data_IF_979625040965
#
_entry.id   IF_979625040965
#
_cell.length_a   1.000
_cell.length_b   1.000
_cell.length_c   1.000
_cell.angle_alpha   90.00
_cell.angle_beta   90.00
_cell.angle_gamma   90.00
#
_symmetry.space_group_name_H-M   'P 1'
#
loop_
_entity.id
_entity.type
_entity.pdbx_description
1 polymer ?
#
# COMPACT_ATOMS: atom_id res chain seq x y z
N UNK A 1 18.35 -4.99 15.28
CA UNK A 1 16.93 -6.30 14.70
C UNK A 1 16.51 -5.95 13.23
N UNK A 2 15.21 -6.08 13.09
CA UNK A 2 14.87 -6.32 11.17
C UNK A 2 14.57 -5.17 10.81
N UNK A 3 13.48 -4.29 11.32
CA UNK A 3 13.27 -2.86 11.97
C UNK A 3 14.65 -1.72 11.44
N UNK A 4 15.73 -1.60 12.39
CA UNK A 4 16.72 -1.09 12.38
C UNK A 4 17.44 -0.93 10.95
N UNK A 5 17.70 -1.85 10.25
CA UNK A 5 18.33 -2.31 8.90
C UNK A 5 16.73 -0.86 7.87
N UNK A 6 15.62 -0.85 8.04
CA UNK A 6 15.03 -0.23 7.12
C UNK A 6 14.93 0.97 7.38
N UNK A 7 15.13 1.29 8.49
CA UNK A 7 15.43 3.02 9.11
C UNK A 7 17.13 3.20 8.34
N UNK A 8 17.95 2.76 8.64
CA UNK A 8 19.35 2.44 8.08
C UNK A 8 19.45 2.72 6.77
N UNK A 9 18.72 1.57 5.89
CA UNK A 9 18.44 1.69 4.39
C UNK A 9 18.43 3.02 3.78
N UNK A 10 17.39 3.79 5.23
CA UNK A 10 16.46 5.19 3.94
C UNK A 10 17.24 5.82 4.45
N UNK A 11 18.11 6.05 5.96
CA UNK A 11 19.14 6.60 5.47
C UNK A 11 20.31 7.20 4.50
N UNK A 12 20.48 5.56 4.18
CA UNK A 12 21.96 5.59 3.27
C UNK A 12 21.81 5.96 2.36
N UNK A 13 20.16 5.35 1.73
CA UNK A 13 19.54 6.25 0.24
C UNK A 13 19.59 7.13 0.14
N UNK A 14 19.17 8.15 1.57
CA UNK A 14 18.75 10.25 1.60
C UNK A 14 20.25 10.20 1.00
N UNK A 15 21.52 9.93 1.99
CA UNK A 15 23.01 10.20 1.66
C UNK A 15 23.20 10.25 0.41
N UNK A 16 23.09 8.96 -0.72
CA UNK A 16 23.27 8.76 -1.71
C UNK A 16 22.56 9.62 -2.39
N UNK A 17 21.59 10.61 -2.34
CA UNK A 17 20.65 11.37 -3.20
C UNK A 17 19.33 11.12 -4.11
N UNK A 18 19.03 9.41 -3.23
CA UNK A 18 18.14 8.86 -4.13
C UNK A 18 16.58 8.68 -3.31
N UNK A 19 15.76 8.90 -4.41
CA UNK A 19 14.23 9.08 -4.16
C UNK A 19 13.54 7.22 -3.40
N UNK A 20 13.02 7.15 -2.84
CA UNK A 20 12.79 6.11 -2.00
C UNK A 20 11.12 5.91 -2.05
N UNK A 21 10.93 4.69 -3.10
CA UNK A 21 9.64 4.09 -2.92
C UNK A 21 9.02 2.95 -2.19
N UNK A 22 8.32 3.42 -0.77
CA UNK A 22 8.07 1.73 -0.06
C UNK A 22 6.90 1.21 -0.40
N UNK A 23 6.77 -0.15 -0.42
CA UNK A 23 6.18 -1.19 -1.50
C UNK A 23 5.71 -1.42 0.03
N UNK A 24 4.20 -1.82 0.93
CA UNK A 24 4.02 -2.39 1.70
C UNK A 24 2.55 -2.90 1.67
N UNK A 25 2.69 -4.00 1.99
CA UNK A 25 1.83 -5.38 1.80
C UNK A 25 0.74 -5.99 3.21
N UNK A 26 -0.22 -6.15 2.56
CA UNK A 26 -1.49 -6.35 4.58
C UNK A 26 -1.83 -7.57 3.64
N UNK A 27 -2.41 -8.87 4.43
CA UNK A 27 -3.06 -10.09 4.28
C UNK A 27 -2.25 -10.91 4.42
N UNK A 28 -0.59 -10.86 4.17
CA UNK A 28 0.69 -11.70 4.76
C UNK A 28 -0.01 -12.95 5.75
N UNK A 29 0.64 -14.14 5.67
CA UNK A 29 -0.03 -15.41 6.56
C UNK A 29 0.10 -15.00 7.85
N UNK A 30 -0.76 -15.46 8.66
CA UNK A 30 -1.00 -14.98 10.30
C UNK A 30 -1.04 -13.72 10.16
N UNK A 31 -1.14 -12.67 9.49
CA UNK A 31 -1.34 -10.97 9.57
C UNK A 31 -2.76 -10.98 10.03
N UNK A 32 -3.13 -10.07 11.48
CA UNK A 32 -3.84 -9.37 11.94
C UNK A 32 -4.32 -7.95 11.64
N UNK A 33 -5.46 -7.61 12.22
CA UNK A 33 -5.84 -5.91 12.20
C UNK A 33 -4.61 -5.23 12.80
N UNK A 34 -4.13 -5.70 13.21
CA UNK A 34 -2.86 -4.74 14.95
C UNK A 34 -1.65 -5.08 13.94
N UNK A 35 -1.34 -6.19 13.31
CA UNK A 35 0.01 -6.38 12.51
C UNK A 35 -0.02 -4.97 11.28
N UNK A 36 -1.55 -5.19 10.54
CA UNK A 36 -1.77 -4.47 9.40
C UNK A 36 -0.93 -2.66 10.05
N UNK A 37 -1.82 -2.66 11.36
CA UNK A 37 -1.42 -0.85 11.72
C UNK A 37 -0.20 -0.80 11.87
N UNK A 38 1.03 -2.02 12.19
CA UNK A 38 1.97 -2.12 12.96
C UNK A 38 2.70 -1.87 11.40
N UNK A 39 2.25 -2.17 9.82
CA UNK A 39 2.87 -2.15 8.86
C UNK A 39 3.10 -0.38 8.45
N UNK A 40 1.53 0.09 8.58
CA UNK A 40 0.91 1.38 9.00
C UNK A 40 2.17 2.16 9.40
N UNK A 41 2.31 2.51 10.75
CA UNK A 41 3.24 3.31 11.71
C UNK A 41 4.67 2.42 11.16
N UNK A 42 5.09 1.77 10.50
CA UNK A 42 6.51 1.60 10.09
C UNK A 42 6.62 2.67 8.52
N UNK A 43 5.72 2.17 7.97
CA UNK A 43 5.60 3.17 6.79
C UNK A 43 5.59 4.93 6.82
N UNK A 44 4.79 5.16 7.88
CA UNK A 44 4.69 6.94 8.46
C UNK A 44 6.19 6.55 9.07
N UNK A 45 7.14 5.96 9.82
CA UNK A 45 8.38 6.30 10.97
C UNK A 45 9.19 6.22 9.57
N UNK A 46 9.34 5.36 8.57
CA UNK A 46 10.22 5.51 7.61
C UNK A 46 9.90 7.13 6.37
N UNK A 47 8.77 7.49 6.09
CA UNK A 47 8.72 8.86 5.55
C UNK A 47 9.13 8.66 4.22
N UNK A 48 8.94 7.60 3.48
CA UNK A 48 9.65 7.30 1.94
C UNK A 48 8.91 8.56 0.78
N UNK A 49 9.86 8.73 0.28
CA UNK A 49 9.29 9.58 -1.09
C UNK A 49 8.02 9.63 -1.55
N UNK A 50 7.87 8.34 -1.65
CA UNK A 50 6.40 7.18 -2.38
C UNK A 50 6.07 6.26 -1.35
N UNK A 51 4.91 6.22 -1.34
CA UNK A 51 4.56 4.89 -0.36
C UNK A 51 3.15 3.95 -1.03
N UNK A 52 3.34 2.74 -1.05
CA UNK A 52 2.17 1.99 -2.16
C UNK A 52 1.86 0.79 -0.75
N UNK A 53 0.35 0.84 -1.02
CA UNK A 53 -0.21 -0.09 -0.06
C UNK A 53 -0.95 -1.26 -0.90
N UNK A 54 -0.76 -2.77 -0.73
CA UNK A 54 -1.33 -3.23 -1.30
C UNK A 54 -2.15 -4.38 -0.18
N UNK A 55 -3.58 -4.80 -0.55
CA UNK A 55 -3.73 -6.41 0.11
C UNK A 55 -2.60 -7.28 -0.90
N UNK A 56 -2.71 -8.49 -0.22
CA UNK A 56 -1.99 -9.79 -0.83
C UNK A 56 -2.95 -10.12 -1.97
N UNK A 57 -2.29 -10.58 -2.86
CA UNK A 57 -2.56 -10.67 -3.95
C UNK A 57 -1.96 -11.83 -4.13
N UNK A 58 -2.29 -13.30 -4.47
CA UNK A 58 -2.01 -14.54 -4.60
C UNK A 58 -2.49 -15.40 -6.20
N UNK A 59 -1.13 -14.91 -7.08
CA UNK A 59 -1.44 -15.76 -8.12
C UNK A 59 -1.52 -17.03 -8.32
N UNK A 60 -2.34 -17.90 -8.80
CA UNK A 60 -1.78 -19.05 -9.13
C UNK A 60 -0.68 -19.44 -9.70
N UNK A 61 -0.06 -20.76 -9.62
CA UNK A 61 0.98 -21.62 -9.18
C UNK A 61 2.64 -20.57 -8.66
N UNK A 62 2.00 -19.72 -7.42
CA UNK A 62 2.67 -19.68 -6.53
C UNK A 62 2.59 -20.37 -5.00
N UNK A 63 3.73 -20.35 -4.34
CA UNK A 63 3.27 -20.93 -2.98
C UNK A 63 2.47 -20.38 -2.14
N UNK A 64 2.05 -19.05 -2.18
CA UNK A 64 1.17 -18.36 -1.73
C UNK A 64 0.00 -18.93 -1.74
N UNK A 65 -0.44 -19.04 -3.24
CA UNK A 65 -1.54 -19.57 -3.53
C UNK A 65 -2.22 -20.66 -2.98
N UNK A 66 -0.94 -21.55 -3.61
CA UNK A 66 -1.61 -23.20 -2.65
C UNK A 66 -1.64 -23.24 -1.19
N UNK A 67 -1.04 -22.81 -0.90
CA UNK A 67 -0.98 -22.17 0.86
C UNK A 67 -2.56 -21.57 1.00
N UNK A 68 -3.01 -20.71 0.64
CA UNK A 68 -4.00 -20.14 0.78
C UNK A 68 -5.39 -20.93 0.19
N UNK A 69 -5.12 -21.83 -0.54
CA UNK A 69 -6.34 -22.83 -1.69
C UNK A 69 -6.25 -23.76 -0.40
N UNK A 70 -5.03 -24.23 0.11
CA UNK A 70 -5.15 -25.37 0.98
C UNK A 70 -5.92 -25.09 2.39
N UNK A 71 -5.58 -23.93 2.71
CA UNK A 71 -6.56 -23.28 3.90
C UNK A 71 -8.19 -22.93 4.01
N UNK A 72 -8.24 -22.54 2.17
CA UNK A 72 -9.53 -22.10 2.24
C UNK A 72 -10.03 -20.90 1.84
N UNK A 73 -8.97 -20.16 2.21
CA UNK A 73 -8.84 -18.89 2.24
C UNK A 73 -9.48 -18.09 1.12
N UNK A 74 -9.33 -18.59 -0.49
CA UNK A 74 -9.47 -17.62 -1.67
C UNK A 74 -10.81 -17.82 -1.89
N UNK A 75 -11.93 -17.23 -1.96
CA UNK A 75 -13.50 -16.45 -1.67
C UNK A 75 -13.76 -17.27 -3.28
N UNK A 76 -12.97 -17.33 -4.20
CA UNK A 76 -13.64 -17.26 -6.16
C UNK A 76 -12.59 -17.71 -6.28
N UNK A 77 -12.26 -18.85 -7.55
CA UNK A 77 -12.18 -19.57 -8.52
C UNK A 77 -12.30 -18.84 -9.57
N UNK A 78 -13.15 -17.55 -9.86
CA UNK A 78 -13.41 -17.00 -11.32
C UNK A 78 -12.54 -15.95 -10.86
N UNK A 79 -11.17 -15.92 -12.33
CA UNK A 79 -10.09 -14.65 -12.15
C UNK A 79 -10.87 -13.88 -12.91
N UNK A 80 -12.28 -13.05 -12.86
CA UNK A 80 -12.58 -11.64 -13.08
C UNK A 80 -12.54 -11.24 -11.88
N UNK A 81 -12.89 -11.73 -10.94
CA UNK A 81 -13.50 -10.99 -9.34
C UNK A 81 -11.82 -10.66 -8.82
N UNK A 82 -10.56 -10.87 -9.87
CA UNK A 82 -9.88 -10.66 -9.11
C UNK A 82 -8.97 -9.32 -9.60
N UNK A 83 -10.13 -8.61 -10.38
CA UNK A 83 -9.89 -7.31 -10.70
C UNK A 83 -11.24 -6.69 -10.60
N UNK A 84 -10.41 -5.16 -10.87
CA UNK A 84 -12.17 -4.26 -10.02
C UNK A 84 -12.55 -4.06 -11.62
N UNK A 85 -13.43 -3.83 -11.98
CA UNK A 85 -14.34 -3.65 -13.28
C UNK A 85 -13.16 -1.70 -14.10
N UNK A 86 -12.26 -1.42 -13.10
CA UNK A 86 -11.34 -0.20 -13.43
C UNK A 86 -10.34 -0.99 -14.17
N UNK A 87 -10.06 -2.48 -13.74
CA UNK A 87 -8.64 -2.87 -14.08
C UNK A 87 -7.89 -3.00 -13.00
N UNK A 88 -8.04 -2.57 -11.83
CA UNK A 88 -6.94 -2.48 -10.86
C UNK A 88 -7.03 -3.82 -10.11
N UNK A 89 -6.54 -4.13 -9.30
CA UNK A 89 -6.31 -4.88 -8.44
C UNK A 89 -7.35 -5.42 -7.37
N UNK A 90 -8.07 -6.50 -7.29
CA UNK A 90 -8.67 -6.59 -6.46
C UNK A 90 -8.66 -7.95 -5.53
N UNK A 91 -8.74 -8.06 -4.01
CA UNK A 91 -8.61 -8.67 -2.64
C UNK A 91 -9.54 -10.51 -2.81
N UNK A 92 -8.72 -11.34 -3.02
CA UNK A 92 -9.71 -12.25 -3.51
C UNK A 92 -9.92 -13.29 -2.07
N UNK A 93 -8.99 -12.42 -0.88
CA UNK A 93 -8.55 -13.65 -0.08
C UNK A 93 -9.08 -13.20 1.50
N UNK A 94 -10.13 -14.57 1.92
CA UNK A 94 -10.18 -13.84 3.59
C UNK A 94 -9.22 -14.48 4.24
N UNK A 95 -8.93 -13.83 5.37
CA UNK A 95 -8.08 -14.35 6.56
C UNK A 95 -8.63 -14.45 7.91
N UNK A 96 -8.48 -15.04 8.46
CA UNK A 96 -9.10 -15.38 9.91
C UNK A 96 -9.37 -14.08 10.46
N UNK A 97 -10.81 -13.46 11.13
CA UNK A 97 -10.68 -12.44 11.38
C UNK A 97 -10.50 -10.80 10.22
N UNK A 98 -10.18 -11.35 8.95
CA UNK A 98 -9.69 -9.65 7.82
C UNK A 98 -10.33 -10.49 7.08
N UNK A 99 -11.45 -9.80 6.72
CA UNK A 99 -12.02 -10.13 5.22
C UNK A 99 -10.93 -9.19 4.13
N UNK A 100 -11.03 -9.40 2.64
CA UNK A 100 -10.20 -8.99 1.66
C UNK A 100 -10.74 -7.79 1.30
N UNK A 101 -11.94 -7.06 1.45
CA UNK A 101 -12.44 -6.52 1.32
C UNK A 101 -12.18 -5.40 2.40
N UNK A 102 -11.77 -5.72 3.92
CA UNK A 102 -11.40 -5.47 5.06
C UNK A 102 -9.95 -4.47 4.48
N UNK A 103 -9.50 -5.35 4.04
CA UNK A 103 -7.74 -5.42 3.15
C UNK A 103 -7.59 -4.43 2.60
N UNK A 104 -8.40 -3.97 1.36
CA UNK A 104 -8.56 -2.91 0.66
C UNK A 104 -8.56 -1.68 0.92
N UNK A 105 -9.98 -1.39 2.30
CA UNK A 105 -10.47 -0.46 2.54
C UNK A 105 -9.14 -0.02 3.58
N UNK A 106 -8.35 -1.24 4.45
CA UNK A 106 -7.43 -0.61 5.31
C UNK A 106 -6.03 0.41 4.25
N UNK A 107 -6.02 -0.38 3.08
CA UNK A 107 -4.94 0.05 1.99
C UNK A 107 -5.39 1.17 1.60
N UNK A 108 -6.25 1.84 1.75
CA UNK A 108 -6.98 3.24 1.26
C UNK A 108 -6.70 4.10 2.54
N UNK A 109 -7.26 3.32 4.02
CA UNK A 109 -6.88 4.20 5.20
C UNK A 109 -5.54 4.28 5.04
N UNK A 110 -4.41 3.51 4.70
CA UNK A 110 -2.85 4.01 4.53
C UNK A 110 -2.48 4.68 3.96
N UNK A 111 -3.36 4.99 2.62
CA UNK A 111 -2.86 6.11 1.91
C UNK A 111 -3.19 7.39 2.20
N UNK A 112 -4.42 7.48 2.62
CA UNK A 112 -4.87 8.58 3.50
C UNK A 112 -4.17 9.18 4.77
N UNK A 113 -3.99 8.31 5.83
CA UNK A 113 -3.07 8.41 6.80
C UNK A 113 -1.62 8.86 6.51
N UNK A 114 -1.05 8.38 5.24
CA UNK A 114 0.23 8.74 5.10
C UNK A 114 0.67 10.10 3.93
N UNK A 115 -0.59 10.16 3.50
CA UNK A 115 -0.28 11.42 2.09
C UNK A 115 -0.92 12.27 2.56
N UNK A 116 -1.86 12.94 3.21
CA UNK A 116 -2.58 13.59 4.36
C UNK A 116 -1.39 14.18 5.26
N UNK A 117 -1.08 13.65 5.70
CA UNK A 117 -0.11 13.76 7.23
C UNK A 117 0.75 14.99 6.98
N UNK A 118 0.98 16.23 7.88
CA UNK A 118 1.18 17.53 8.05
C UNK A 118 2.78 17.50 7.16
N UNK A 119 3.26 16.26 8.30
CA UNK A 119 4.94 16.11 8.09
C UNK A 119 5.47 15.93 6.52
N UNK A 120 4.76 15.05 5.85
CA UNK A 120 4.50 14.40 4.42
C UNK A 120 4.38 15.64 3.51
N UNK A 121 3.34 16.32 3.52
CA UNK A 121 2.77 17.70 3.01
C UNK A 121 3.69 18.79 2.76
N UNK A 122 4.38 19.09 4.12
CA UNK A 122 5.32 19.95 4.10
C UNK A 122 7.02 19.41 3.36
N UNK A 123 7.20 18.21 3.91
CA UNK A 123 8.23 17.69 2.85
C UNK A 123 8.19 18.07 1.90
N UNK A 124 7.13 17.48 0.53
CA UNK A 124 7.42 17.71 -0.52
C UNK A 124 6.90 18.74 -1.08
N UNK A 125 6.36 19.81 -0.14
CA UNK A 125 6.14 21.38 -0.30
C UNK A 125 7.58 21.52 -0.51
N UNK A 126 8.42 21.21 0.10
CA UNK A 126 10.17 21.88 0.09
C UNK A 126 10.98 21.18 -0.81
N UNK A 127 10.47 20.09 -1.12
CA UNK A 127 10.88 19.01 -2.32
C UNK A 127 11.09 19.74 -3.46
N UNK A 128 9.65 20.15 -3.89
CA UNK A 128 8.92 20.90 -4.79
C UNK A 128 9.65 22.25 -5.10
N UNK A 129 9.60 23.11 -4.20
CA UNK A 129 10.16 24.53 -4.39
C UNK A 129 12.04 23.91 -4.68
N UNK A 130 12.76 22.96 -4.14
CA UNK A 130 14.54 22.75 -4.41
C UNK A 130 14.35 22.17 -5.36
N UNK A 131 13.10 21.15 -6.61
CA UNK A 131 13.58 20.32 -7.63
C UNK A 131 12.27 20.70 -8.51
N UNK A 132 12.00 21.59 -9.16
CA UNK A 132 10.92 21.79 -9.99
C UNK A 132 10.50 21.21 -10.73
N UNK A 133 11.31 20.12 -11.35
CA UNK A 133 11.01 18.77 -12.33
C UNK A 133 10.25 17.71 -11.39
N UNK A 134 10.66 17.38 -9.74
CA UNK A 134 9.83 16.79 -9.19
C UNK A 134 8.44 17.03 -8.26
N UNK A 135 8.77 18.61 -7.91
CA UNK A 135 7.58 19.18 -7.93
C UNK A 135 6.31 18.91 -8.72
N UNK A 136 6.50 19.42 -10.41
CA UNK A 136 5.53 19.35 -11.53
C UNK A 136 5.26 17.57 -11.65
N UNK A 137 6.21 16.62 -11.25
CA UNK A 137 5.55 15.26 -11.68
C UNK A 137 4.89 14.72 -9.89
N UNK A 138 5.19 15.49 -9.23
CA UNK A 138 4.26 15.58 -7.51
C UNK A 138 3.16 15.72 -7.92
N UNK A 139 2.80 17.18 -8.10
CA UNK A 139 1.29 18.16 -8.89
C UNK A 139 0.79 17.00 -9.73
N UNK A 140 1.03 16.05 -10.91
CA UNK A 140 0.50 15.35 -11.95
C UNK A 140 0.36 14.19 -10.97
N UNK A 141 0.92 13.10 -10.10
CA UNK A 141 0.75 12.58 -9.22
C UNK A 141 -0.42 12.51 -8.76
N UNK A 142 -0.60 13.67 -7.83
CA UNK A 142 -1.80 14.00 -6.63
C UNK A 142 -2.86 14.43 -7.68
N UNK A 143 -2.98 14.82 -8.69
CA UNK A 143 -4.13 14.95 -10.01
C UNK A 143 -4.33 14.00 -9.91
N UNK A 144 -3.96 12.70 -10.59
CA UNK A 144 -4.26 11.21 -10.68
C UNK A 144 -4.61 10.39 -9.39
N UNK A 145 -4.26 10.69 -8.51
CA UNK A 145 -5.04 10.43 -7.33
C UNK A 145 -5.61 10.95 -5.84
N UNK A 146 -6.20 11.77 -6.25
CA UNK A 146 -6.90 13.35 -5.78
C UNK A 146 -8.74 12.08 -5.56
N UNK A 147 -8.98 11.89 -7.15
CA UNK A 147 -10.27 11.14 -6.76
C UNK A 147 -10.29 9.80 -5.99
N UNK A 148 -9.24 8.75 -6.15
CA UNK A 148 -8.95 7.62 -5.11
C UNK A 148 -9.01 7.89 -3.61
N UNK A 149 -7.85 8.74 -3.55
CA UNK A 149 -7.94 9.40 -2.45
C UNK A 149 -8.56 9.74 -0.96
N UNK A 150 -9.53 10.50 -1.98
CA UNK A 150 -11.05 10.80 -1.49
C UNK A 150 -11.98 10.73 -1.57
N UNK A 151 -12.49 9.40 -1.97
CA UNK A 151 -13.42 8.55 -2.51
C UNK A 151 -13.15 7.47 -1.85
N UNK A 152 -12.19 6.86 -1.99
CA UNK A 152 -11.64 5.53 -1.92
C UNK A 152 -11.85 4.49 -3.16
N UNK A 153 -11.22 3.14 -2.97
CA UNK A 153 -11.44 2.11 -3.68
C UNK A 153 -12.78 1.76 -4.25
N UNK A 154 -13.61 1.85 -5.38
CA UNK A 154 -14.66 1.25 -5.33
C UNK A 154 -14.41 -0.03 -5.33
N UNK A 155 -15.04 -0.58 -4.25
CA UNK A 155 -15.26 -2.21 -4.61
C UNK A 155 -16.75 -2.37 -5.08
N UNK A 156 -17.17 -2.85 -6.05
CA UNK A 156 -18.52 -2.43 -6.11
C UNK A 156 -19.41 -3.71 -5.54
N UNK A 157 -20.21 -2.97 -5.06
CA UNK A 157 -21.64 -3.76 -4.17
C UNK A 157 -22.18 -4.27 -5.34
N UNK A 158 -21.75 -6.40 -5.81
CA UNK A 158 -22.66 -7.44 -5.83
C UNK A 158 -23.57 -7.98 -4.82
#
# INVERSE_FOLDING_TARGET
TRLNRYHQFVQDSRKAGLLINGTYLVGTPGETKETMRKTLDLAKSLNTDLAQFYPVMVYPGTELYDLYKAQGFIITDNYRDWVTEDGLHNCVVNLPGVSGKEMVEFCDTCRREFYLRPKYVFYKAIQGILNPREGLRTVKAAKIFAKPLLLGTRLDRS
#
